data_IF_592013805918
#
_entry.id   IF_592013805918
#
_cell.length_a   1.000
_cell.length_b   1.000
_cell.length_c   1.000
_cell.angle_alpha   90.00
_cell.angle_beta   90.00
_cell.angle_gamma   90.00
#
_symmetry.space_group_name_H-M   'P 1'
#
loop_
_entity.id
_entity.type
_entity.pdbx_description
1 polymer ?
#
# COMPACT_ATOMS: atom_id res chain seq x y z
N UNK A 1 15.81 34.71 -25.22
CA UNK A 1 15.40 34.72 -24.60
C UNK A 1 14.06 34.05 -23.81
N UNK A 2 13.82 32.93 -24.09
CA UNK A 2 13.08 31.73 -23.51
C UNK A 2 13.55 31.10 -21.96
N UNK A 3 14.31 31.34 -21.63
CA UNK A 3 15.09 30.83 -20.20
C UNK A 3 14.61 31.29 -18.72
N UNK A 4 14.22 32.30 -18.77
CA UNK A 4 14.17 32.70 -17.69
C UNK A 4 12.58 32.77 -17.16
N UNK A 5 12.14 32.65 -15.64
CA UNK A 5 11.04 31.96 -15.53
C UNK A 5 9.99 33.81 -15.53
N UNK A 6 8.61 33.51 -16.11
CA UNK A 6 8.10 35.04 -16.32
C UNK A 6 7.65 35.75 -14.89
N UNK A 7 7.90 35.58 -14.00
CA UNK A 7 7.58 36.15 -12.51
C UNK A 7 9.20 36.76 -13.03
N UNK A 8 10.07 36.49 -13.01
CA UNK A 8 11.38 36.69 -13.18
C UNK A 8 11.35 38.01 -14.01
N UNK A 9 11.33 37.99 -15.81
CA UNK A 9 10.88 38.17 -16.49
C UNK A 9 10.19 39.84 -16.26
N UNK A 10 9.13 39.90 -15.96
CA UNK A 10 8.46 40.91 -15.78
C UNK A 10 8.82 41.74 -14.24
N UNK A 11 9.55 41.30 -13.34
CA UNK A 11 10.31 42.02 -12.42
C UNK A 11 11.54 42.94 -13.65
N UNK A 12 12.33 42.20 -13.71
CA UNK A 12 13.35 42.69 -14.45
C UNK A 12 12.74 43.94 -15.30
N UNK A 13 12.02 43.95 -16.53
CA UNK A 13 11.18 44.48 -17.28
C UNK A 13 11.05 45.92 -16.23
N UNK A 14 9.92 45.89 -15.11
CA UNK A 14 10.24 46.71 -14.51
C UNK A 14 10.65 47.22 -14.14
N UNK A 15 11.71 46.49 -13.63
CA UNK A 15 13.57 47.23 -13.23
C UNK A 15 13.97 48.80 -14.00
N UNK A 16 14.12 48.32 -15.22
CA UNK A 16 15.00 48.67 -16.22
C UNK A 16 13.56 50.01 -16.87
N UNK A 17 12.44 49.51 -16.57
CA UNK A 17 11.77 50.69 -17.26
C UNK A 17 11.54 51.72 -16.28
N UNK A 18 11.57 51.85 -14.90
CA UNK A 18 11.74 52.42 -13.86
C UNK A 18 13.12 53.39 -14.45
N UNK A 19 14.34 52.44 -14.54
CA UNK A 19 15.42 53.63 -14.86
C UNK A 19 15.66 54.56 -15.83
N UNK A 20 14.79 54.14 -16.79
CA UNK A 20 14.45 54.87 -18.20
C UNK A 20 13.45 56.05 -18.18
N UNK A 21 12.39 55.96 -17.22
CA UNK A 21 11.76 56.88 -16.84
C UNK A 21 11.93 57.75 -15.62
N UNK A 22 12.88 57.35 -14.98
CA UNK A 22 13.93 58.11 -14.13
C UNK A 22 14.65 59.05 -15.17
N UNK A 23 15.22 58.74 -16.00
CA UNK A 23 15.86 59.21 -16.69
C UNK A 23 15.30 60.20 -17.81
N UNK A 24 14.33 59.89 -17.65
CA UNK A 24 13.33 61.05 -18.71
C UNK A 24 12.89 61.92 -17.99
N UNK A 25 12.51 62.08 -16.82
CA UNK A 25 11.89 63.02 -15.59
C UNK A 25 13.61 64.00 -15.60
N UNK A 26 14.86 63.47 -15.46
CA UNK A 26 16.09 64.10 -16.04
C UNK A 26 16.08 65.45 -17.36
N UNK A 27 15.22 64.76 -18.03
CA UNK A 27 15.24 66.06 -19.36
C UNK A 27 15.99 65.29 -20.29
N UNK A 28 15.98 63.73 -20.32
CA UNK A 28 17.00 63.11 -21.28
C UNK A 28 15.66 62.59 -22.51
N UNK A 29 15.63 62.43 -23.88
CA UNK A 29 14.75 61.47 -24.71
C UNK A 29 14.60 59.95 -24.44
N UNK A 30 13.20 59.77 -24.79
CA UNK A 30 13.74 58.01 -24.59
C UNK A 30 14.46 57.16 -25.53
N UNK A 31 15.11 57.51 -26.62
CA UNK A 31 16.09 57.22 -27.28
C UNK A 31 17.29 57.37 -26.91
N UNK A 32 18.04 58.51 -26.32
CA UNK A 32 18.91 58.61 -26.07
C UNK A 32 19.07 58.19 -24.34
N UNK A 33 18.07 57.29 -23.64
CA UNK A 33 17.59 56.82 -21.77
C UNK A 33 18.24 55.50 -22.73
N UNK A 34 17.73 55.00 -23.41
CA UNK A 34 17.47 53.57 -24.31
C UNK A 34 19.78 53.14 -24.12
N UNK A 35 19.99 54.59 -25.34
CA UNK A 35 21.61 54.45 -25.83
C UNK A 35 22.56 54.29 -24.20
N UNK A 36 21.86 54.99 -23.39
CA UNK A 36 22.81 54.96 -22.20
C UNK A 36 22.87 53.58 -21.27
N UNK A 37 21.77 52.99 -21.54
CA UNK A 37 21.87 51.62 -21.13
C UNK A 37 22.88 50.69 -21.70
N UNK A 38 23.31 51.25 -22.92
CA UNK A 38 24.17 49.70 -24.12
C UNK A 38 23.62 49.12 -24.65
N UNK A 39 24.77 47.84 -24.94
CA UNK A 39 23.98 46.89 -25.67
C UNK A 39 23.26 46.56 -25.29
N UNK A 40 21.52 46.07 -25.46
CA UNK A 40 21.17 44.77 -24.93
C UNK A 40 20.83 43.41 -24.84
N UNK A 41 22.03 43.19 -25.94
CA UNK A 41 22.21 41.81 -25.90
C UNK A 41 22.86 41.31 -24.70
N UNK A 42 24.25 42.80 -24.49
CA UNK A 42 25.22 42.36 -23.17
C UNK A 42 24.27 42.36 -21.69
N UNK A 43 23.56 43.30 -21.93
CA UNK A 43 22.79 43.38 -20.49
C UNK A 43 21.69 42.27 -20.01
N UNK A 44 21.09 41.14 -21.38
CA UNK A 44 20.10 40.27 -21.30
C UNK A 44 21.37 38.87 -20.56
N UNK A 45 22.46 39.11 -21.32
CA UNK A 45 23.33 37.85 -20.62
C UNK A 45 23.95 37.94 -19.20
N UNK A 46 23.80 39.31 -19.03
CA UNK A 46 24.35 39.70 -17.63
C UNK A 46 23.15 39.38 -16.79
N UNK A 47 22.03 39.40 -16.84
CA UNK A 47 20.38 39.38 -16.54
C UNK A 47 20.57 37.62 -15.85
N UNK A 48 20.96 36.73 -16.96
CA UNK A 48 20.93 35.54 -16.71
C UNK A 48 21.94 35.14 -16.20
N UNK A 49 23.04 35.30 -15.92
CA UNK A 49 24.21 35.37 -15.29
C UNK A 49 23.76 35.73 -13.60
N UNK A 50 23.03 37.28 -13.19
CA UNK A 50 22.89 36.91 -11.83
C UNK A 50 22.05 36.80 -11.22
N UNK A 51 20.86 35.28 -12.08
CA UNK A 51 19.70 35.01 -11.25
C UNK A 51 20.30 33.80 -10.80
N UNK A 52 20.13 33.80 -9.77
CA UNK A 52 20.69 32.46 -8.91
C UNK A 52 20.37 31.01 -9.55
N UNK A 53 21.09 30.41 -9.84
CA UNK A 53 21.00 29.53 -10.34
C UNK A 53 20.39 28.01 -9.63
N UNK A 54 19.83 28.65 -8.30
CA UNK A 54 18.77 27.87 -7.58
C UNK A 54 17.39 28.04 -7.78
N UNK A 55 17.24 29.28 -8.64
CA UNK A 55 15.47 29.37 -9.34
C UNK A 55 16.00 28.69 -10.67
N UNK A 56 16.46 28.76 -11.33
CA UNK A 56 16.78 27.64 -12.37
C UNK A 56 16.39 26.75 -12.23
N UNK A 57 16.94 26.11 -11.57
CA UNK A 57 16.96 24.67 -10.79
C UNK A 57 15.75 24.27 -10.20
N UNK A 58 14.97 24.81 -9.42
CA UNK A 58 14.26 24.91 -8.93
C UNK A 58 12.85 25.09 -10.04
N UNK A 59 12.67 25.92 -10.82
CA UNK A 59 11.68 25.64 -11.48
C UNK A 59 12.05 24.84 -12.61
N UNK A 60 12.66 24.32 -13.14
CA UNK A 60 12.94 23.34 -14.42
C UNK A 60 12.80 21.76 -12.96
N UNK A 61 12.77 22.12 -11.94
CA UNK A 61 12.16 20.49 -11.40
C UNK A 61 10.58 20.48 -10.59
N UNK A 62 9.68 21.66 -11.40
CA UNK A 62 8.33 21.42 -11.43
C UNK A 62 8.08 20.92 -13.14
N UNK A 63 8.50 20.09 -13.64
CA UNK A 63 8.28 19.21 -14.15
C UNK A 63 7.02 18.11 -13.44
N UNK A 64 5.64 18.08 -14.33
CA UNK A 64 4.84 17.09 -13.98
C UNK A 64 5.02 15.74 -13.78
N UNK A 65 6.00 15.40 -13.12
CA UNK A 65 6.89 13.94 -13.20
C UNK A 65 5.26 12.86 -13.42
N UNK A 66 4.05 12.80 -13.75
CA UNK A 66 3.38 11.66 -14.03
C UNK A 66 4.05 10.70 -15.24
N UNK A 67 4.24 11.29 -16.01
CA UNK A 67 4.71 10.05 -17.21
C UNK A 67 6.14 9.31 -16.59
N UNK A 68 6.90 10.19 -16.07
CA UNK A 68 8.27 9.44 -15.82
C UNK A 68 7.86 8.61 -14.73
N UNK A 69 7.24 9.05 -13.70
CA UNK A 69 6.36 8.13 -12.56
C UNK A 69 5.68 7.00 -13.14
N UNK A 70 4.85 7.05 -14.14
CA UNK A 70 4.40 6.07 -14.89
C UNK A 70 5.19 4.99 -15.62
N UNK A 71 6.19 5.38 -16.61
CA UNK A 71 7.40 4.68 -16.73
C UNK A 71 7.94 4.14 -15.83
N UNK A 72 8.24 4.98 -14.72
CA UNK A 72 9.35 4.08 -13.67
C UNK A 72 8.36 2.91 -13.07
N UNK A 73 6.93 3.19 -12.38
CA UNK A 73 6.17 2.00 -12.44
C UNK A 73 6.28 0.74 -13.70
N UNK A 74 5.98 1.14 -15.05
CA UNK A 74 5.70 0.30 -15.70
C UNK A 74 7.04 -1.01 -15.83
N UNK A 75 8.47 0.09 -15.29
CA UNK A 75 9.74 -0.83 -15.30
C UNK A 75 9.73 -2.06 -13.73
N UNK A 76 9.40 -0.67 -12.80
CA UNK A 76 8.96 -1.49 -11.57
C UNK A 76 7.64 -2.38 -11.53
N UNK A 77 7.40 -2.58 -12.50
CA UNK A 77 5.84 -3.24 -11.97
C UNK A 77 6.17 -4.88 -12.26
N UNK A 78 7.61 -5.29 -13.44
CA UNK A 78 7.68 -6.88 -13.16
C UNK A 78 8.43 -7.04 -11.66
N UNK A 79 8.90 -6.13 -10.80
CA UNK A 79 9.04 -6.60 -9.60
C UNK A 79 7.91 -6.43 -8.44
N UNK A 80 7.11 -5.38 -8.66
CA UNK A 80 6.07 -5.27 -7.66
C UNK A 80 4.85 -6.05 -7.25
N UNK A 81 4.44 -6.20 -8.74
CA UNK A 81 3.42 -7.31 -9.40
C UNK A 81 3.31 -8.28 -8.56
N UNK A 82 4.55 -9.33 -9.18
CA UNK A 82 4.39 -10.45 -8.09
C UNK A 82 4.72 -10.29 -6.74
N UNK A 83 5.51 -9.58 -5.90
CA UNK A 83 5.83 -9.19 -4.90
C UNK A 83 3.97 -9.24 -3.98
N UNK A 84 3.25 -8.80 -4.48
CA UNK A 84 1.84 -8.65 -4.58
C UNK A 84 0.80 -9.34 -4.80
N UNK A 85 1.45 -10.55 -5.81
CA UNK A 85 0.89 -11.65 -6.21
C UNK A 85 1.17 -12.96 -4.50
N UNK A 86 2.65 -12.84 -4.76
CA UNK A 86 3.06 -13.60 -3.53
C UNK A 86 2.54 -13.22 -2.18
N UNK A 87 2.16 -12.33 -1.45
CA UNK A 87 1.62 -11.54 -0.62
C UNK A 87 -0.19 -12.04 -0.67
N UNK A 88 -0.83 -12.30 -1.77
CA UNK A 88 -2.00 -12.61 -1.70
C UNK A 88 -2.24 -14.38 -1.65
N UNK A 89 -1.32 -14.76 -1.98
CA UNK A 89 -1.14 -16.30 -1.95
C UNK A 89 -1.27 -16.89 -0.60
N UNK A 90 0.13 -16.22 -0.24
CA UNK A 90 0.21 -16.24 1.38
C UNK A 90 -1.15 -15.94 2.10
N UNK A 91 -1.65 -14.99 1.64
CA UNK A 91 -3.22 -15.49 2.72
C UNK A 91 -4.33 -16.08 2.38
N UNK A 92 -4.17 -16.16 1.07
CA UNK A 92 -5.55 -17.75 1.01
C UNK A 92 -4.37 -19.11 1.06
N UNK A 93 -3.64 -18.86 1.25
CA UNK A 93 -2.86 -20.27 2.01
C UNK A 93 -3.33 -20.54 3.43
N UNK A 94 -2.99 -19.19 4.20
CA UNK A 94 -3.29 -19.49 5.30
C UNK A 94 -4.90 -19.56 5.83
N UNK A 95 -5.40 -18.92 4.43
CA UNK A 95 -7.04 -19.29 4.79
C UNK A 95 -7.21 -20.74 4.68
N UNK A 96 -6.86 -21.25 3.76
CA UNK A 96 -6.85 -22.66 3.38
C UNK A 96 -6.25 -23.78 4.60
N UNK A 97 -5.37 -23.09 5.20
CA UNK A 97 -4.69 -24.39 6.33
C UNK A 97 -5.64 -23.79 7.60
N UNK A 98 -6.19 -22.09 7.71
CA UNK A 98 -6.99 -22.75 8.49
C UNK A 98 -8.28 -23.59 8.27
N UNK A 99 -9.16 -23.23 7.55
CA UNK A 99 -9.94 -24.23 7.40
C UNK A 99 -9.68 -25.93 7.13
N UNK A 100 -8.50 -26.04 6.50
CA UNK A 100 -8.29 -27.23 7.14
C UNK A 100 -7.82 -28.16 8.13
N UNK A 101 -7.34 -27.18 9.39
CA UNK A 101 -7.20 -27.45 10.35
C UNK A 101 -8.49 -27.60 11.28
N UNK A 102 -9.48 -26.38 10.68
CA UNK A 102 -11.33 -26.94 11.55
C UNK A 102 -11.45 -28.50 10.79
N UNK A 103 -11.50 -28.74 9.34
CA UNK A 103 -11.63 -30.05 8.99
C UNK A 103 -10.68 -31.16 9.61
N UNK A 104 -9.94 -30.84 9.80
CA UNK A 104 -9.52 -32.13 10.56
C UNK A 104 -9.54 -32.72 12.06
N UNK A 105 -9.70 -31.43 12.86
CA UNK A 105 -10.75 -31.96 14.07
C UNK A 105 -12.11 -32.44 13.81
N UNK A 106 -12.63 -31.92 12.68
CA UNK A 106 -13.92 -32.79 12.83
C UNK A 106 -14.21 -34.15 11.83
N UNK A 107 -13.31 -34.27 11.47
CA UNK A 107 -12.81 -35.77 10.68
C UNK A 107 -12.08 -36.76 12.32
N UNK A 108 -10.95 -35.73 12.77
CA UNK A 108 -10.24 -36.43 14.16
C UNK A 108 -11.62 -37.30 14.99
N UNK A 109 -12.41 -36.01 15.21
CA UNK A 109 -13.75 -36.53 16.59
C UNK A 109 -14.59 -37.70 15.94
N UNK A 110 -15.19 -37.86 14.70
CA UNK A 110 -15.86 -38.15 13.61
C UNK A 110 -15.56 -39.96 13.92
N UNK A 111 -13.85 -39.60 13.51
CA UNK A 111 -13.12 -41.08 13.51
C UNK A 111 -13.08 -41.78 15.00
N UNK A 112 -12.65 -40.72 15.67
CA UNK A 112 -12.56 -41.46 17.17
C UNK A 112 -13.90 -41.91 17.91
N UNK A 113 -15.29 -41.54 17.37
CA UNK A 113 -16.58 -41.48 17.98
C UNK A 113 -16.24 -43.05 17.28
N UNK A 114 -16.41 -43.21 15.93
CA UNK A 114 -16.67 -44.65 15.00
C UNK A 114 -15.55 -45.49 15.40
N UNK A 115 -14.09 -45.43 15.61
CA UNK A 115 -13.55 -46.32 15.89
C UNK A 115 -13.94 -46.93 17.54
N UNK A 116 -14.30 -46.13 18.73
CA UNK A 116 -15.15 -46.40 19.49
C UNK A 116 -16.30 -46.84 19.86
N UNK A 117 -17.40 -46.62 18.65
CA UNK A 117 -18.08 -47.56 18.48
C UNK A 117 -17.98 -49.32 18.19
N UNK A 118 -17.06 -48.98 17.14
CA UNK A 118 -16.92 -50.30 16.93
C UNK A 118 -15.99 -51.38 17.52
N UNK A 119 -15.19 -50.62 18.07
CA UNK A 119 -14.60 -51.37 19.28
C UNK A 119 -15.62 -51.85 20.52
N UNK A 120 -16.41 -51.19 20.52
CA UNK A 120 -17.30 -51.12 22.34
C UNK A 120 -18.12 -52.45 20.88
N UNK A 121 -18.77 -52.55 19.89
CA UNK A 121 -19.97 -53.57 19.19
C UNK A 121 -18.77 -54.99 19.18
N UNK A 122 -17.56 -55.07 18.24
CA UNK A 122 -16.67 -56.04 18.53
C UNK A 122 -16.62 -56.85 19.74
N UNK A 123 -16.57 -56.26 20.82
CA UNK A 123 -15.80 -56.72 22.22
C UNK A 123 -16.88 -56.99 22.67
N UNK A 124 -18.08 -56.79 22.28
CA UNK A 124 -19.72 -57.20 23.52
C UNK A 124 -20.07 -58.79 23.02
N UNK A 125 -19.66 -58.66 21.19
CA UNK A 125 -20.70 -59.90 20.64
C UNK A 125 -19.35 -61.22 20.54
N UNK A 126 -17.76 -60.79 20.46
CA UNK A 126 -16.73 -61.63 20.42
C UNK A 126 -16.00 -62.22 22.01
N UNK A 127 -15.86 -61.10 22.85
CA UNK A 127 -14.87 -61.43 23.78
C UNK A 127 -15.38 -60.74 25.41
N UNK A 128 -16.88 -61.08 25.64
CA UNK A 128 -17.55 -60.90 26.83
C UNK A 128 -17.37 -59.74 27.34
N UNK A 129 -17.89 -59.86 28.54
CA UNK A 129 -18.67 -58.56 28.61
C UNK A 129 -17.62 -57.59 29.98
N UNK A 130 -16.69 -58.51 30.68
CA UNK A 130 -15.51 -58.15 31.00
C UNK A 130 -14.73 -56.86 30.31
N UNK A 131 -14.33 -57.26 28.81
CA UNK A 131 -13.30 -56.70 28.20
C UNK A 131 -14.66 -55.06 27.65
N UNK A 132 -15.24 -55.36 27.71
CA UNK A 132 -16.61 -54.33 27.10
C UNK A 132 -16.59 -53.33 27.93
N UNK A 133 -16.41 -53.03 29.67
CA UNK A 133 -16.52 -52.10 30.59
C UNK A 133 -14.44 -51.49 30.32
N UNK A 134 -13.87 -51.88 29.76
CA UNK A 134 -12.51 -51.19 29.47
C UNK A 134 -12.59 -50.42 28.30
N UNK A 135 -13.10 -51.04 27.54
CA UNK A 135 -13.71 -49.89 25.99
C UNK A 135 -14.70 -49.41 26.41
N UNK A 136 -15.22 -49.08 26.96
CA UNK A 136 -16.76 -48.22 27.46
C UNK A 136 -15.98 -46.89 27.81
N UNK A 137 -15.05 -47.48 28.89
CA UNK A 137 -14.11 -45.66 29.31
C UNK A 137 -13.09 -45.31 28.40
N UNK A 138 -12.60 -45.91 27.19
CA UNK A 138 -12.11 -46.06 25.96
C UNK A 138 -12.93 -44.76 25.11
N UNK A 139 -14.26 -45.55 25.20
CA UNK A 139 -15.28 -44.55 23.93
C UNK A 139 -15.34 -43.12 25.02
N UNK A 140 -15.80 -42.97 26.53
CA UNK A 140 -15.72 -41.82 27.02
C UNK A 140 -14.89 -40.76 26.75
N UNK A 141 -13.11 -41.38 27.29
CA UNK A 141 -12.67 -40.35 27.10
C UNK A 141 -12.29 -40.37 25.28
N UNK A 142 -12.40 -40.99 24.45
CA UNK A 142 -12.63 -40.18 23.16
C UNK A 142 -13.45 -39.34 23.16
N UNK A 143 -14.88 -39.75 23.33
CA UNK A 143 -15.71 -38.40 23.61
C UNK A 143 -15.70 -37.03 24.27
N UNK A 144 -14.87 -37.64 25.26
CA UNK A 144 -14.38 -36.48 26.22
C UNK A 144 -13.30 -35.55 25.51
N UNK A 145 -12.10 -35.82 24.49
CA UNK A 145 -11.13 -34.99 24.04
C UNK A 145 -11.69 -34.90 22.72
N UNK A 146 -12.81 -34.99 22.27
CA UNK A 146 -13.33 -34.95 20.94
C UNK A 146 -14.33 -33.60 21.12
N UNK A 147 -15.10 -33.48 22.39
CA UNK A 147 -15.75 -32.25 23.12
C UNK A 147 -14.67 -31.25 23.30
N UNK A 148 -13.55 -31.39 23.38
CA UNK A 148 -12.66 -30.03 23.87
C UNK A 148 -11.57 -29.80 22.69
N UNK A 149 -11.61 -30.77 22.09
CA UNK A 149 -10.70 -30.23 20.14
C UNK A 149 -12.18 -29.09 19.52
N UNK A 150 -13.64 -30.05 19.95
CA UNK A 150 -14.46 -29.00 19.25
C UNK A 150 -14.48 -27.52 19.46
N UNK A 151 -14.29 -27.22 20.69
CA UNK A 151 -14.26 -26.22 21.81
C UNK A 151 -13.31 -25.38 21.24
N UNK A 152 -12.11 -25.76 21.13
CA UNK A 152 -10.53 -25.40 20.62
C UNK A 152 -10.72 -24.76 19.17
N UNK A 153 -11.55 -25.32 18.26
CA UNK A 153 -11.76 -24.78 16.71
C UNK A 153 -12.59 -23.83 16.87
N UNK A 154 -13.54 -24.07 17.85
CA UNK A 154 -14.73 -22.91 17.59
C UNK A 154 -14.34 -21.71 18.53
N UNK A 155 -13.37 -21.48 19.16
CA UNK A 155 -12.62 -20.46 19.60
C UNK A 155 -11.83 -19.68 18.51
N UNK A 156 -10.88 -20.70 17.73
CA UNK A 156 -10.26 -20.75 17.14
C UNK A 156 -11.19 -19.99 15.05
N UNK A 157 -11.99 -20.51 15.29
CA UNK A 157 -12.92 -20.01 14.47
C UNK A 157 -13.41 -18.44 14.28
N UNK A 158 -13.92 -18.17 15.88
CA UNK A 158 -14.38 -16.71 16.12
C UNK A 158 -13.38 -15.70 16.09
N UNK A 159 -11.79 -16.40 15.84
CA UNK A 159 -11.09 -15.28 16.13
C UNK A 159 -10.58 -14.60 14.87
N UNK A 160 -10.61 -15.87 13.92
CA UNK A 160 -10.16 -15.96 12.53
C UNK A 160 -11.42 -14.86 12.02
N UNK A 161 -12.50 -15.13 11.97
CA UNK A 161 -13.89 -14.37 11.83
C UNK A 161 -13.33 -12.70 12.08
N UNK A 162 -13.46 -12.82 13.63
CA UNK A 162 -13.03 -11.43 13.98
C UNK A 162 -11.99 -10.31 13.03
N UNK A 163 -10.90 -11.49 12.53
CA UNK A 163 -9.41 -11.20 12.19
C UNK A 163 -10.22 -10.70 10.63
N UNK A 164 -10.59 -11.37 9.79
CA UNK A 164 -11.50 -11.46 8.55
C UNK A 164 -12.60 -10.22 8.35
N UNK A 165 -13.09 -10.19 9.54
CA UNK A 165 -13.75 -9.12 9.58
C UNK A 165 -13.42 -7.42 9.59
N UNK A 166 -12.21 -7.46 10.69
CA UNK A 166 -11.63 -6.42 10.34
C UNK A 166 -10.34 -6.00 9.49
N UNK A 167 -10.05 -7.25 8.92
CA UNK A 167 -9.20 -6.48 7.30
C UNK A 167 -10.04 -6.09 6.48
N UNK A 168 -11.79 -6.39 6.25
CA UNK A 168 -12.44 -6.00 5.53
C UNK A 168 -12.77 -4.43 5.81
N UNK A 169 -13.17 -4.21 7.08
CA UNK A 169 -13.52 -2.93 7.52
C UNK A 169 -12.40 -1.52 7.24
N UNK A 170 -11.13 -2.05 7.24
CA UNK A 170 -9.79 -1.30 7.29
C UNK A 170 -9.54 -1.36 5.68
N UNK A 171 -9.96 -2.64 5.44
CA UNK A 171 -9.55 -2.36 3.59
C UNK A 171 -10.34 -1.58 2.80
N UNK A 172 -11.72 -1.27 3.30
CA UNK A 172 -13.01 -0.39 2.71
C UNK A 172 -13.09 0.75 2.90
N UNK A 173 -12.37 1.16 4.27
CA UNK A 173 -11.76 2.78 4.90
C UNK A 173 -10.65 3.70 4.07
N UNK A 174 -9.53 2.54 3.68
CA UNK A 174 -8.88 2.72 2.70
C UNK A 174 -9.07 3.27 1.53
N UNK A 175 -9.79 2.26 0.75
CA UNK A 175 -10.99 2.66 -0.23
C UNK A 175 -11.38 3.79 -0.42
N UNK A 176 -12.24 4.10 0.44
CA UNK A 176 -13.30 5.27 0.71
C UNK A 176 -12.48 6.27 0.51
N UNK A 177 -11.39 6.47 1.49
CA UNK A 177 -10.83 7.83 1.75
C UNK A 177 -9.78 8.23 0.17
N UNK A 178 -9.33 7.02 -0.56
CA UNK A 178 -8.44 7.05 -1.38
C UNK A 178 -9.74 7.80 -3.09
N UNK A 179 -10.87 7.26 -2.80
CA UNK A 179 -12.35 8.02 -3.73
C UNK A 179 -12.50 9.44 -3.14
N UNK A 180 -12.46 9.88 -1.83
CA UNK A 180 -12.89 11.28 -1.94
C UNK A 180 -11.45 12.24 -1.92
N UNK A 181 -10.22 11.83 -2.06
CA UNK A 181 -8.95 12.75 -2.34
C UNK A 181 -8.57 12.37 -3.93
#
# INVERSE_FOLDING_TARGET
>A
MSSLPKVEREKTLSYYAEIIDDQMEEGMTEEEAVDALGDVAHLADLAILNTPMSTLVKSKMRYNNNRLLTVLLILGFPLWFPLSVVFAVIGVALYIVAWAAVASVWVASASSVGAAVVSLFNTFFTNGVGNGVVFFGLFMTGVGLSVLLFFGAFLLSKLLIKFTHYSWETAKISLAKKRSA
#
